data_IF_468975318017
#
_entry.id   IF_468975318017
#
_cell.length_a   1.000
_cell.length_b   1.000
_cell.length_c   1.000
_cell.angle_alpha   90.00
_cell.angle_beta   90.00
_cell.angle_gamma   90.00
#
_symmetry.space_group_name_H-M   'P 1'
#
loop_
_entity.id
_entity.type
_entity.pdbx_description
1 polymer ?
#
# COMPACT_ATOMS: atom_id res chain seq x y z
N UNK A 1 -7.13 6.29 20.13
CA UNK A 1 -7.65 6.75 18.46
C UNK A 1 -6.99 5.70 18.11
N UNK A 2 -7.44 5.68 16.91
CA UNK A 2 -7.66 4.47 15.86
C UNK A 2 -6.55 4.74 14.78
N UNK A 3 -5.51 5.66 14.75
CA UNK A 3 -4.68 6.30 14.00
C UNK A 3 -3.59 5.11 13.22
N UNK A 4 -2.83 4.03 14.08
CA UNK A 4 -2.44 3.59 14.75
C UNK A 4 -2.56 2.22 14.36
N UNK A 5 -3.93 2.44 13.94
CA UNK A 5 -4.98 0.72 14.06
C UNK A 5 -5.08 0.55 12.05
N UNK A 6 -4.91 1.92 11.39
CA UNK A 6 -5.38 1.92 9.34
C UNK A 6 -4.26 1.08 8.84
N UNK A 7 -4.68 0.01 8.57
CA UNK A 7 -4.15 -1.13 7.68
C UNK A 7 -5.23 -1.67 6.86
N UNK A 8 -4.29 -1.44 5.13
CA UNK A 8 -4.59 -1.63 4.11
C UNK A 8 -4.88 -3.53 4.75
N UNK A 9 -6.02 -4.13 4.22
CA UNK A 9 -6.24 -5.58 4.84
C UNK A 9 -6.15 -6.32 3.92
N UNK A 10 -6.28 -6.18 2.48
CA UNK A 10 -6.93 -6.76 1.44
C UNK A 10 -5.55 -6.16 0.69
N UNK A 11 -5.31 -6.75 -0.45
CA UNK A 11 -4.34 -5.96 -1.83
C UNK A 11 -4.88 -5.29 -2.55
N UNK A 12 -6.43 -5.31 -2.40
CA UNK A 12 -6.96 -4.46 -3.46
C UNK A 12 -7.87 -3.43 -2.06
N UNK A 13 -7.82 -2.33 -3.55
CA UNK A 13 -8.50 -1.16 -2.39
C UNK A 13 -7.12 0.24 -2.22
N UNK A 14 -6.01 -0.15 -2.88
CA UNK A 14 -4.84 0.80 -2.72
C UNK A 14 -5.24 2.20 -2.52
N UNK A 15 -5.89 2.76 -3.68
CA UNK A 15 -6.24 3.81 -3.83
C UNK A 15 -7.09 4.81 -3.06
N UNK A 16 -7.58 3.86 -2.59
CA UNK A 16 -8.84 4.73 -1.71
C UNK A 16 -8.38 4.50 -0.38
N UNK A 17 -7.37 4.06 0.13
CA UNK A 17 -6.93 3.45 1.65
C UNK A 17 -5.88 4.91 1.10
N UNK A 18 -5.17 5.26 0.28
CA UNK A 18 -3.85 6.18 0.51
C UNK A 18 -4.71 7.62 0.25
N UNK A 19 -6.11 8.02 -0.75
CA UNK A 19 -7.05 8.59 -0.28
C UNK A 19 -7.18 9.15 0.92
N UNK A 20 -7.77 8.15 1.94
CA UNK A 20 -8.54 8.24 2.94
C UNK A 20 -7.43 8.61 3.94
N UNK A 21 -6.13 8.26 3.97
CA UNK A 21 -5.15 8.82 4.57
C UNK A 21 -4.43 9.76 4.31
N UNK A 22 -4.13 10.73 3.15
CA UNK A 22 -4.35 11.72 3.22
C UNK A 22 -5.33 13.05 3.59
N UNK A 23 -6.50 12.50 3.35
CA UNK A 23 -8.19 12.93 4.00
C UNK A 23 -7.34 13.15 5.44
N UNK A 24 -7.19 12.28 6.69
CA UNK A 24 -6.90 11.90 7.62
C UNK A 24 -5.98 13.07 8.08
N UNK A 25 -4.98 13.16 7.18
CA UNK A 25 -3.53 14.27 7.66
C UNK A 25 -4.47 15.18 7.53
N UNK A 26 -4.84 15.48 6.25
CA UNK A 26 -5.71 17.12 6.25
C UNK A 26 -6.55 17.54 7.54
N UNK A 27 -7.28 16.77 7.60
CA UNK A 27 -8.07 16.37 9.39
C UNK A 27 -7.10 16.82 10.53
N UNK A 28 -5.99 16.26 10.65
CA UNK A 28 -5.07 16.52 11.72
C UNK A 28 -4.16 18.03 11.53
N UNK A 29 -3.88 18.52 10.53
CA UNK A 29 -3.55 19.84 10.34
C UNK A 29 -4.58 20.88 10.99
N UNK A 30 -5.98 20.70 10.63
CA UNK A 30 -7.04 21.26 11.14
C UNK A 30 -7.08 21.50 12.65
N UNK A 31 -6.57 20.57 12.89
CA UNK A 31 -5.95 20.04 14.74
C UNK A 31 -5.02 20.62 15.23
N UNK A 32 -3.79 21.30 14.35
CA UNK A 32 -2.91 21.75 14.59
C UNK A 32 -1.83 20.64 14.63
N UNK A 33 -2.10 19.39 14.26
CA UNK A 33 -1.25 18.55 14.17
C UNK A 33 -0.64 18.02 12.66
N UNK A 34 0.46 18.74 12.33
CA UNK A 34 1.10 18.66 11.04
C UNK A 34 2.31 17.68 11.00
N UNK A 35 1.26 17.03 9.79
CA UNK A 35 2.73 15.49 9.58
C UNK A 35 3.39 16.33 8.04
N UNK A 36 4.96 16.12 8.28
CA UNK A 36 5.40 16.08 6.74
C UNK A 36 5.31 15.20 5.70
N UNK A 37 4.94 15.42 4.71
CA UNK A 37 4.89 14.61 3.54
C UNK A 37 5.68 13.44 3.45
N UNK A 38 6.94 13.09 3.77
CA UNK A 38 7.99 12.52 4.13
C UNK A 38 7.04 11.32 5.01
N UNK A 39 6.93 12.05 6.50
CA UNK A 39 6.29 11.02 7.22
C UNK A 39 5.25 10.66 6.84
N UNK A 40 4.48 11.25 6.27
CA UNK A 40 2.78 10.69 5.12
C UNK A 40 3.37 9.15 4.36
N UNK A 41 4.17 9.68 3.68
CA UNK A 41 4.58 8.55 3.33
C UNK A 41 5.24 7.33 3.67
N UNK A 42 5.90 7.59 4.46
CA UNK A 42 6.64 6.24 5.13
C UNK A 42 5.51 5.77 5.99
N UNK A 43 4.57 6.70 6.91
CA UNK A 43 3.69 6.07 7.38
C UNK A 43 2.33 5.14 6.83
N UNK A 44 2.29 5.67 5.24
CA UNK A 44 1.27 4.70 4.31
C UNK A 44 1.99 3.60 4.07
N UNK A 45 2.84 3.58 3.56
CA UNK A 45 4.08 2.20 3.43
C UNK A 45 3.88 1.29 4.55
N UNK A 46 3.63 1.51 5.99
CA UNK A 46 3.56 0.29 7.06
C UNK A 46 1.91 -0.13 7.19
N UNK A 47 1.50 1.02 6.47
CA UNK A 47 0.04 0.16 6.83
C UNK A 47 0.21 -0.68 5.71
N UNK A 48 0.75 -0.59 4.74
CA UNK A 48 0.43 -1.34 3.24
C UNK A 48 0.56 -3.69 3.90
N UNK A 49 -0.09 -4.53 3.44
CA UNK A 49 -0.01 -5.52 4.00
C UNK A 49 1.03 -5.87 3.52
N UNK A 50 1.30 -6.99 3.77
CA UNK A 50 2.89 -8.16 3.57
C UNK A 50 2.81 -8.25 2.57
N UNK A 51 1.96 -8.51 1.43
CA UNK A 51 2.03 -9.01 -0.19
C UNK A 51 3.29 -7.73 -0.85
N UNK A 52 2.96 -6.54 0.48
CA UNK A 52 3.77 -5.40 -0.53
C UNK A 52 5.08 -5.16 0.14
N UNK A 53 5.70 -6.55 0.36
CA UNK A 53 7.26 -6.90 1.37
C UNK A 53 7.92 -5.86 0.19
N UNK A 54 7.93 -6.90 -1.06
CA UNK A 54 9.34 -6.46 -1.74
C UNK A 54 9.17 -4.89 -2.66
N UNK A 55 8.07 -4.51 -2.85
CA UNK A 55 7.84 -3.06 -3.19
C UNK A 55 8.50 -2.00 -1.79
N UNK A 56 8.16 -2.48 -0.58
CA UNK A 56 9.30 -1.45 0.26
C UNK A 56 9.99 -1.76 0.35
N UNK A 57 10.79 -3.09 -0.17
CA UNK A 57 11.84 -3.19 -0.16
C UNK A 57 12.70 -1.89 -1.08
N UNK A 58 12.44 -2.31 -2.65
CA UNK A 58 12.54 -1.46 -3.58
C UNK A 58 12.19 0.03 -3.44
N UNK A 59 11.27 0.41 -2.24
CA UNK A 59 11.05 1.78 -1.94
C UNK A 59 12.24 2.40 -1.16
N UNK A 60 12.86 1.67 -0.06
CA UNK A 60 13.72 1.73 0.56
C UNK A 60 15.11 1.54 0.36
N UNK A 61 15.23 1.24 -1.00
CA UNK A 61 16.89 1.22 -1.11
C UNK A 61 16.46 2.27 -2.52
N UNK A 62 15.73 3.00 -3.08
CA UNK A 62 15.65 3.78 -3.92
C UNK A 62 16.31 5.41 -2.87
N UNK A 63 16.74 6.47 -3.25
CA UNK A 63 17.20 7.32 -2.75
C UNK A 63 16.51 8.69 -2.92
N UNK A 64 15.10 8.09 -4.14
CA UNK A 64 14.22 9.17 -4.51
C UNK A 64 12.80 9.10 -3.44
N UNK A 65 12.79 10.51 -3.05
CA UNK A 65 11.58 11.00 -2.23
C UNK A 65 10.26 10.97 -2.75
N UNK A 66 9.48 10.07 -3.03
CA UNK A 66 8.40 10.34 -3.49
C UNK A 66 7.17 11.46 -2.73
N UNK A 67 6.33 12.00 -3.68
CA UNK A 67 5.29 12.74 -3.36
C UNK A 67 4.01 11.16 -3.08
N UNK A 68 3.03 11.79 -2.56
CA UNK A 68 1.79 11.00 -2.21
C UNK A 68 1.30 10.80 -3.46
N UNK A 69 1.39 11.37 -4.74
CA UNK A 69 0.81 10.72 -5.95
C UNK A 69 1.99 9.58 -6.42
N UNK A 70 2.94 9.69 -6.72
CA UNK A 70 4.00 9.15 -7.15
C UNK A 70 3.70 7.99 -6.59
N UNK A 71 3.80 7.63 -5.25
CA UNK A 71 3.67 6.48 -4.00
C UNK A 71 2.14 6.37 -4.30
N UNK A 72 0.96 6.96 -4.32
CA UNK A 72 0.01 6.21 -5.37
C UNK A 72 -0.10 5.47 -6.37
N UNK A 73 0.35 6.23 -7.46
CA UNK A 73 1.00 5.71 -9.01
C UNK A 73 1.38 4.24 -9.13
N UNK A 74 2.50 4.41 -8.00
CA UNK A 74 3.29 3.05 -7.92
C UNK A 74 2.62 1.89 -7.08
N UNK A 75 1.86 2.66 -5.91
CA UNK A 75 0.67 1.28 -5.55
C UNK A 75 0.13 0.62 -6.01
N UNK A 76 -0.53 1.18 -6.79
CA UNK A 76 -1.86 1.02 -8.46
C UNK A 76 -1.02 0.02 -8.86
N UNK A 77 0.09 0.38 -9.73
CA UNK A 77 0.63 -0.84 -10.45
C UNK A 77 0.81 -1.63 -9.49
N UNK A 78 1.55 -1.86 -8.77
CA UNK A 78 2.07 -2.87 -7.78
C UNK A 78 1.00 -3.54 -7.38
N UNK A 79 -0.28 -3.28 -7.05
CA UNK A 79 -1.46 -3.52 -7.22
C UNK A 79 -2.30 -4.95 -7.89
N UNK A 80 -1.99 -4.11 -9.25
CA UNK A 80 -2.23 -4.67 -10.19
C UNK A 80 -1.39 -6.16 -10.28
N UNK A 81 -0.27 -5.99 -10.55
CA UNK A 81 1.09 -7.06 -10.37
C UNK A 81 0.67 -8.20 -9.48
N UNK A 82 0.54 -7.57 -7.90
CA UNK A 82 0.11 -8.55 -7.13
C UNK A 82 -1.17 -9.44 -7.13
N UNK A 83 -2.35 -8.32 -7.80
CA UNK A 83 -3.62 -9.66 -8.32
C UNK A 83 -3.47 -10.40 -8.96
N UNK A 84 -2.69 -10.11 -10.33
CA UNK A 84 -2.19 -11.38 -11.39
C UNK A 84 -1.59 -12.34 -11.00
N UNK A 85 -0.41 -12.33 -9.89
CA UNK A 85 0.40 -13.32 -9.22
C UNK A 85 -0.88 -14.29 -8.78
N UNK A 86 -1.76 -13.66 -7.60
CA UNK A 86 -2.66 -14.71 -7.48
C UNK A 86 -3.26 -15.12 -7.71
N UNK A 87 -3.87 -14.78 -9.13
CA UNK A 87 -4.75 -15.56 -9.80
C UNK A 87 -4.12 -16.88 -10.44
N UNK A 88 -2.59 -16.27 -10.69
CA UNK A 88 -1.67 -17.62 -11.35
C UNK A 88 -1.66 -18.40 -10.28
N UNK A 89 -1.26 -18.14 -8.97
CA UNK A 89 -1.06 -19.14 -8.34
C UNK A 89 -2.54 -19.87 -8.14
N UNK A 90 -3.52 -19.35 -7.85
CA UNK A 90 -4.58 -20.33 -8.20
C UNK A 90 -4.71 -21.01 -8.93
N UNK A 91 -4.98 -20.61 -10.37
CA UNK A 91 -4.98 -21.20 -11.44
C UNK A 91 -3.75 -22.43 -11.32
N UNK A 92 -2.18 -22.43 -11.00
CA UNK A 92 -1.73 -23.71 -10.76
C UNK A 92 -1.66 -24.49 -9.86
N UNK A 93 -2.59 -24.41 -8.60
CA UNK A 93 -3.07 -24.99 -7.14
C UNK A 93 -4.29 -25.88 -7.98
N UNK A 94 -5.22 -25.46 -9.45
CA UNK A 94 -6.10 -26.22 -9.52
C UNK A 94 -5.65 -27.07 -10.36
N UNK A 95 -4.51 -27.04 -10.95
CA UNK A 95 -4.19 -28.21 -11.89
C UNK A 95 -3.65 -29.05 -11.07
N UNK A 96 -2.78 -28.50 -10.13
CA UNK A 96 -1.79 -30.05 -9.58
C UNK A 96 -3.10 -30.72 -8.42
N UNK A 97 -4.18 -30.37 -8.32
CA UNK A 97 -5.47 -30.94 -7.83
C UNK A 97 -5.98 -31.45 -8.56
N UNK A 98 -6.21 -31.58 -9.65
CA UNK A 98 -6.80 -32.00 -10.96
C UNK A 98 -5.50 -33.71 -11.46
N UNK A 99 -4.44 -33.05 -10.67
CA UNK A 99 -4.01 -34.38 -11.29
C UNK A 99 -3.35 -35.61 -9.99
N UNK A 100 -4.13 -35.33 -8.95
CA UNK A 100 -4.50 -36.45 -7.62
C UNK A 100 -5.69 -36.98 -7.46
#
# INVERSE_FOLDING_TARGET
>A
MKFSSLRLTTVKGVREHIMKMRDIAGQLQNLEVTMSDVFLVHFILNTLPHQYGPFKISYNTHNDKWSINELMTMCVQEEERLIMELGESAMLANLIQEQI
#
